data_IF_938204225726
#
_entry.id   IF_938204225726
#
_cell.length_a   1.000
_cell.length_b   1.000
_cell.length_c   1.000
_cell.angle_alpha   90.00
_cell.angle_beta   90.00
_cell.angle_gamma   90.00
#
_symmetry.space_group_name_H-M   'P 1'
#
loop_
_entity.id
_entity.type
_entity.pdbx_description
1 polymer ?
#
# COMPACT_ATOMS: atom_id res chain seq x y z
N UNK A 1 -18.31 -2.13 15.76
CA UNK A 1 -17.49 -2.93 14.52
C UNK A 1 -16.09 -2.25 14.02
N UNK A 2 -15.38 -2.36 14.33
CA UNK A 2 -13.77 -1.82 13.50
C UNK A 2 -13.72 -2.40 12.11
N UNK A 3 -14.17 -1.09 11.13
CA UNK A 3 -14.09 -1.38 9.97
C UNK A 3 -12.94 -1.76 9.14
N UNK A 4 -12.80 -3.01 8.89
CA UNK A 4 -11.34 -2.81 8.19
C UNK A 4 -11.32 -2.62 6.82
N UNK A 5 -10.32 -1.35 7.25
CA UNK A 5 -10.05 0.16 6.77
C UNK A 5 -8.30 -0.01 6.15
N UNK A 6 -7.88 1.00 5.52
CA UNK A 6 -6.32 1.52 5.54
C UNK A 6 -5.95 1.96 6.39
N UNK A 7 -5.16 2.16 7.02
CA UNK A 7 -4.71 2.77 8.01
C UNK A 7 -4.28 4.21 7.39
N UNK A 8 -3.85 4.08 6.47
CA UNK A 8 -3.15 5.69 6.13
C UNK A 8 -4.66 6.60 5.06
N UNK A 9 -5.30 5.84 4.72
CA UNK A 9 -6.28 6.75 4.11
C UNK A 9 -7.92 6.25 4.46
N UNK A 10 -7.74 5.32 5.10
CA UNK A 10 -9.31 4.86 5.54
C UNK A 10 -10.26 4.16 4.96
N UNK A 11 -9.55 3.97 3.75
CA UNK A 11 -10.33 3.09 2.87
C UNK A 11 -10.73 2.06 3.08
N UNK A 12 -12.09 1.32 2.94
CA UNK A 12 -12.93 0.34 2.83
C UNK A 12 -11.79 -0.91 2.15
N UNK A 13 -11.18 -1.48 3.22
CA UNK A 13 -10.69 -2.94 2.27
C UNK A 13 -11.18 -4.40 2.10
N UNK A 14 -12.40 -4.42 2.75
CA UNK A 14 -13.44 -5.83 2.73
C UNK A 14 -13.62 -5.92 1.16
N UNK A 15 -13.02 -6.77 0.61
CA UNK A 15 -13.10 -7.38 -0.60
C UNK A 15 -12.48 -6.62 -1.71
N UNK A 16 -11.18 -5.79 -1.43
CA UNK A 16 -10.27 -5.17 -2.14
C UNK A 16 -9.17 -6.15 -1.63
N UNK A 17 -7.98 -5.73 -2.58
CA UNK A 17 -6.62 -6.46 -2.24
C UNK A 17 -6.07 -5.06 -1.27
N UNK A 18 -5.09 -5.59 -0.04
CA UNK A 18 -4.77 -5.29 0.46
C UNK A 18 -2.91 -5.51 1.32
N UNK A 19 -2.26 -5.04 1.77
CA UNK A 19 -0.94 -5.58 2.22
C UNK A 19 -1.00 -5.35 3.93
N UNK A 20 -0.57 -6.19 4.53
CA UNK A 20 -0.56 -6.17 6.23
C UNK A 20 0.67 -5.37 6.05
N UNK A 21 1.36 -4.63 6.97
CA UNK A 21 2.85 -4.23 7.26
C UNK A 21 2.81 -3.75 8.98
N UNK A 22 3.65 -4.41 9.34
CA UNK A 22 4.08 -3.77 10.73
C UNK A 22 2.55 -4.21 11.67
N UNK A 23 1.68 -5.22 11.27
CA UNK A 23 0.37 -5.04 12.03
C UNK A 23 -0.55 -4.34 11.50
N UNK A 24 -0.87 -3.66 10.29
CA UNK A 24 -1.47 -2.79 10.19
C UNK A 24 -1.83 -2.43 8.55
N UNK A 25 -3.28 -2.64 8.45
CA UNK A 25 -3.40 -3.30 6.93
C UNK A 25 -3.51 -1.46 6.47
N UNK A 26 -2.84 -1.84 4.89
CA UNK A 26 -3.37 -0.86 3.62
C UNK A 26 -3.44 -1.19 2.74
N UNK A 27 -4.14 -0.56 1.97
CA UNK A 27 -4.86 -0.35 0.33
C UNK A 27 -3.12 -0.33 -0.41
N UNK A 28 -3.02 -1.07 -1.77
CA UNK A 28 -2.21 -1.67 -2.68
C UNK A 28 -1.51 0.09 -2.63
N UNK A 29 -2.46 1.39 -3.27
CA UNK A 29 -2.15 2.91 -3.94
C UNK A 29 -1.53 2.90 -2.57
N UNK A 30 -2.37 2.74 -1.76
CA UNK A 30 -1.34 3.93 -0.34
C UNK A 30 0.21 2.99 -0.22
N UNK A 31 0.15 1.80 -0.34
CA UNK A 31 1.32 0.98 -0.24
C UNK A 31 2.45 1.21 -0.99
N UNK A 32 2.26 1.34 -2.38
CA UNK A 32 2.56 1.72 -3.49
C UNK A 32 3.29 3.49 -3.06
N UNK A 33 2.24 4.33 -2.76
CA UNK A 33 2.87 5.41 -3.01
C UNK A 33 3.84 5.38 -1.73
N UNK A 34 3.38 4.65 -0.57
CA UNK A 34 4.55 5.15 0.37
C UNK A 34 5.95 4.58 0.52
N UNK A 35 5.90 3.10 -0.52
CA UNK A 35 6.89 2.02 -0.19
C UNK A 35 7.08 1.94 -1.77
N UNK A 36 6.79 2.70 -2.94
CA UNK A 36 7.77 2.93 -4.09
C UNK A 36 8.77 3.09 -3.76
N UNK A 37 10.08 2.05 -4.58
CA UNK A 37 11.39 2.98 -4.69
C UNK A 37 11.21 3.49 -6.16
N UNK A 38 11.71 4.78 -6.40
CA UNK A 38 12.02 5.54 -7.76
C UNK A 38 13.57 4.85 -7.92
N UNK A 39 13.41 4.72 -9.25
CA UNK A 39 15.15 4.76 -9.65
C UNK A 39 15.46 6.19 -9.58
N UNK A 40 16.38 6.49 -8.83
CA UNK A 40 16.95 7.75 -8.90
C UNK A 40 17.53 8.00 -10.27
N UNK A 41 17.90 7.14 -11.29
CA UNK A 41 18.86 7.38 -12.38
C UNK A 41 17.53 7.96 -13.78
N UNK A 42 16.13 6.93 -13.55
CA UNK A 42 15.12 7.26 -14.03
C UNK A 42 13.51 7.80 -13.85
N UNK A 43 13.87 7.86 -12.52
CA UNK A 43 12.82 8.12 -11.80
C UNK A 43 11.55 7.08 -11.90
N UNK A 44 11.40 6.12 -12.50
CA UNK A 44 10.35 5.55 -13.04
C UNK A 44 10.15 4.22 -11.27
N UNK A 45 8.69 4.18 -11.14
CA UNK A 45 8.41 3.02 -10.11
C UNK A 45 9.35 1.99 -10.42
N UNK A 46 10.07 1.27 -9.56
CA UNK A 46 10.79 0.05 -9.17
C UNK A 46 9.54 -0.80 -8.56
N UNK A 47 8.99 -1.98 -9.83
CA UNK A 47 8.29 -2.90 -9.20
C UNK A 47 8.94 -4.01 -8.64
N UNK A 48 8.49 -4.08 -7.07
CA UNK A 48 9.94 -4.98 -6.35
C UNK A 48 9.50 -6.54 -6.58
N UNK A 49 9.78 -7.10 -7.91
CA UNK A 49 9.30 -8.33 -7.62
C UNK A 49 8.99 -9.19 -6.53
N UNK A 50 8.14 -9.94 -6.11
CA UNK A 50 7.08 -10.54 -5.08
C UNK A 50 6.70 -11.83 -5.68
#
# INVERSE_FOLDING_TARGET
MDHFSCSNCTKRLGGERYVMRQNQPFCLSCFETMYAEYCDTCGERIETDQ
#
